data_IF_915784450569
#
_entry.id   IF_915784450569
#
_cell.length_a   1.000
_cell.length_b   1.000
_cell.length_c   1.000
_cell.angle_alpha   90.00
_cell.angle_beta   90.00
_cell.angle_gamma   90.00
#
_symmetry.space_group_name_H-M   'P 1'
#
loop_
_entity.id
_entity.type
_entity.pdbx_description
1 polymer ?
#
# COMPACT_ATOMS: atom_id res chain seq x y z
N UNK A 1 11.31 -66.48 -54.99
CA UNK A 1 11.99 -65.89 -53.13
C UNK A 1 11.53 -64.44 -53.12
N UNK A 2 10.46 -64.54 -51.75
CA UNK A 2 10.30 -63.38 -51.15
C UNK A 2 11.41 -62.64 -50.27
N UNK A 3 11.73 -61.04 -50.32
CA UNK A 3 12.27 -60.63 -49.05
C UNK A 3 11.34 -59.17 -49.66
N UNK A 4 10.47 -58.70 -48.63
CA UNK A 4 9.89 -57.38 -47.75
C UNK A 4 10.58 -56.61 -46.88
N UNK A 5 11.82 -56.00 -46.94
CA UNK A 5 11.62 -55.00 -46.03
C UNK A 5 10.63 -53.71 -45.51
N UNK A 6 10.43 -54.72 -44.04
CA UNK A 6 9.51 -53.10 -43.22
C UNK A 6 10.75 -52.19 -42.68
N UNK A 7 10.58 -51.35 -42.43
CA UNK A 7 11.41 -50.09 -41.22
C UNK A 7 9.85 -49.70 -40.39
N UNK A 8 10.36 -50.50 -39.34
CA UNK A 8 9.77 -50.22 -38.07
C UNK A 8 9.39 -48.47 -37.65
N UNK A 9 8.71 -47.80 -37.39
CA UNK A 9 8.76 -47.00 -36.47
C UNK A 9 8.69 -47.06 -35.02
N UNK A 10 9.26 -45.87 -34.13
CA UNK A 10 9.51 -45.94 -32.75
C UNK A 10 8.05 -45.30 -32.35
N UNK A 11 7.65 -45.71 -31.58
CA UNK A 11 6.67 -44.96 -30.71
C UNK A 11 7.34 -43.71 -30.11
N UNK A 12 7.01 -42.70 -30.30
CA UNK A 12 6.85 -41.49 -29.48
C UNK A 12 6.56 -41.59 -28.11
N UNK A 13 7.89 -41.21 -26.98
CA UNK A 13 7.42 -41.04 -26.20
C UNK A 13 6.44 -40.08 -25.62
N UNK A 14 5.06 -40.47 -24.87
CA UNK A 14 4.77 -38.97 -24.36
C UNK A 14 4.93 -38.58 -23.15
N UNK A 15 5.22 -37.63 -23.12
CA UNK A 15 5.74 -36.28 -22.07
C UNK A 15 4.39 -36.55 -21.01
N UNK A 16 4.41 -36.80 -20.11
CA UNK A 16 3.17 -36.73 -18.81
C UNK A 16 3.45 -35.47 -18.26
N UNK A 17 3.06 -33.83 -18.96
CA UNK A 17 3.02 -32.74 -17.93
C UNK A 17 2.41 -32.73 -17.12
N UNK A 18 3.10 -33.23 -15.83
CA UNK A 18 2.33 -32.86 -14.62
C UNK A 18 1.78 -31.71 -14.49
N UNK A 19 0.35 -31.69 -14.29
CA UNK A 19 -0.52 -30.60 -13.90
C UNK A 19 -0.14 -30.62 -12.54
N UNK A 20 0.31 -29.08 -12.51
CA UNK A 20 0.26 -28.53 -11.07
C UNK A 20 -0.88 -28.01 -10.96
N UNK A 21 -1.59 -28.73 -9.97
CA UNK A 21 -3.00 -28.38 -9.45
C UNK A 21 -2.72 -26.72 -8.88
N UNK A 22 -3.29 -25.88 -9.59
CA UNK A 22 -3.15 -24.45 -9.17
C UNK A 22 -4.40 -24.69 -8.50
N UNK A 23 -4.89 -24.89 -6.99
CA UNK A 23 -5.69 -24.77 -5.59
C UNK A 23 -5.59 -23.37 -5.63
N UNK A 24 -6.28 -22.26 -5.87
CA UNK A 24 -5.76 -20.79 -5.96
C UNK A 24 -6.61 -20.63 -4.04
N UNK A 25 -5.30 -20.28 -3.62
CA UNK A 25 -5.77 -20.24 -2.17
C UNK A 25 -6.56 -18.69 -1.97
N UNK A 26 -7.26 -19.57 -0.52
CA UNK A 26 -8.38 -18.66 -0.11
C UNK A 26 -7.99 -17.86 1.34
N UNK A 27 -8.95 -16.80 1.31
CA UNK A 27 -8.76 -16.27 2.61
C UNK A 27 -9.76 -16.94 4.02
N UNK A 28 -9.39 -17.41 4.69
CA UNK A 28 -10.51 -18.46 5.55
C UNK A 28 -10.34 -17.66 6.54
N UNK A 29 -11.72 -17.54 6.97
CA UNK A 29 -12.44 -17.06 8.31
C UNK A 29 -11.95 -17.09 9.04
N UNK A 30 -11.50 -16.05 10.21
CA UNK A 30 -10.68 -15.59 11.40
C UNK A 30 -9.65 -15.12 10.90
N UNK A 31 -8.32 -15.46 12.22
CA UNK A 31 -6.80 -15.39 11.53
C UNK A 31 -6.19 -16.18 10.55
N UNK A 32 -5.23 -15.86 9.51
CA UNK A 32 -4.67 -17.29 8.97
C UNK A 32 -3.58 -16.28 8.41
N UNK A 33 -2.50 -17.12 8.36
CA UNK A 33 -0.93 -16.60 7.50
C UNK A 33 -1.02 -17.97 6.12
N UNK A 34 -1.30 -16.95 4.75
CA UNK A 34 -1.49 -17.59 3.59
C UNK A 34 -0.62 -17.22 2.78
N UNK A 35 0.28 -18.12 1.44
CA UNK A 35 0.99 -18.00 0.47
C UNK A 35 0.11 -18.11 -0.62
N UNK A 36 0.15 -16.29 -1.14
CA UNK A 36 -0.34 -16.37 -2.84
C UNK A 36 0.83 -16.25 -3.77
N UNK A 37 0.22 -16.44 -5.08
CA UNK A 37 1.37 -16.85 -6.14
C UNK A 37 0.51 -15.74 -6.44
N UNK A 38 1.29 -14.35 -7.19
CA UNK A 38 1.02 -13.21 -7.91
C UNK A 38 0.47 -13.31 -9.62
N UNK A 39 -0.27 -13.32 -9.90
CA UNK A 39 -0.72 -13.64 -11.39
C UNK A 39 -0.03 -13.11 -12.28
N UNK A 40 0.89 -11.74 -12.04
CA UNK A 40 1.60 -11.71 -13.67
C UNK A 40 2.77 -11.77 -12.90
N UNK A 41 3.50 -11.72 -12.00
CA UNK A 41 5.03 -12.05 -12.17
C UNK A 41 4.98 -13.40 -11.18
N UNK A 42 4.36 -14.29 -11.03
CA UNK A 42 4.23 -15.84 -10.38
C UNK A 42 5.16 -15.64 -8.91
N UNK A 43 5.21 -14.05 -8.75
CA UNK A 43 5.90 -14.37 -7.22
C UNK A 43 5.32 -15.01 -6.25
N UNK A 44 5.73 -15.46 -5.07
CA UNK A 44 5.09 -15.89 -3.94
C UNK A 44 4.98 -14.96 -2.81
N UNK A 45 3.64 -14.55 -2.15
CA UNK A 45 3.79 -13.19 -1.28
C UNK A 45 2.88 -13.99 0.06
N UNK A 46 3.39 -14.69 1.39
CA UNK A 46 3.04 -14.45 2.75
C UNK A 46 1.91 -13.33 2.72
N UNK A 47 0.64 -13.24 3.22
CA UNK A 47 -0.37 -12.78 4.01
C UNK A 47 -0.86 -12.94 4.95
N UNK A 48 -0.68 -12.46 6.09
CA UNK A 48 -1.23 -12.10 7.14
C UNK A 48 -3.24 -11.55 6.80
N UNK A 49 -4.16 -12.54 6.74
CA UNK A 49 -5.60 -12.21 7.03
C UNK A 49 -6.23 -12.36 8.18
N UNK A 50 -7.22 -11.57 8.42
CA UNK A 50 -8.36 -11.57 9.10
C UNK A 50 -10.00 -11.60 8.13
N UNK A 51 -10.45 -12.55 8.28
CA UNK A 51 -12.05 -12.45 7.87
C UNK A 51 -12.72 -12.59 8.80
N UNK A 52 -14.20 -11.72 9.28
CA UNK A 52 -14.95 -11.67 10.15
C UNK A 52 -15.90 -13.44 9.68
N UNK A 53 -16.52 -13.83 9.98
CA UNK A 53 -17.29 -14.70 10.13
C UNK A 53 -18.59 -14.67 9.54
N UNK A 54 -19.24 -13.23 9.37
CA UNK A 54 -20.55 -13.21 8.29
C UNK A 54 -19.89 -12.71 7.13
N UNK A 55 -18.34 -12.39 6.91
CA UNK A 55 -18.10 -11.86 5.69
C UNK A 55 -18.23 -13.01 4.36
N UNK A 56 -18.53 -11.76 3.20
CA UNK A 56 -18.96 -12.60 2.27
C UNK A 56 -18.64 -11.78 0.69
N UNK A 57 -18.82 -12.05 -0.11
CA UNK A 57 -17.82 -11.69 -1.68
C UNK A 57 -17.82 -10.30 -1.64
N UNK A 58 -18.82 -9.17 -0.91
CA UNK A 58 -19.39 -7.92 -1.01
C UNK A 58 -18.75 -7.29 0.51
N UNK A 59 -18.14 -8.35 1.11
CA UNK A 59 -17.49 -7.51 2.01
C UNK A 59 -16.07 -6.87 1.76
N UNK A 60 -16.07 -5.13 1.99
CA UNK A 60 -15.16 -4.48 1.80
C UNK A 60 -13.60 -5.25 2.00
N UNK A 61 -12.72 -5.15 1.42
CA UNK A 61 -10.99 -5.20 1.59
C UNK A 61 -10.45 -3.94 2.02
N UNK A 62 -9.32 -4.07 3.25
CA UNK A 62 -8.78 -3.41 3.41
C UNK A 62 -7.17 -3.75 3.68
N UNK A 63 -6.26 -3.32 2.59
CA UNK A 63 -4.79 -3.85 2.14
C UNK A 63 -4.26 -3.00 3.47
N UNK A 64 -3.67 -3.75 4.45
CA UNK A 64 -2.69 -2.89 4.96
C UNK A 64 -1.36 -3.00 5.13
N UNK A 65 -0.61 -1.77 5.17
CA UNK A 65 1.02 -2.09 5.04
C UNK A 65 1.93 -2.01 6.02
N UNK A 66 2.71 -2.57 6.25
CA UNK A 66 3.38 -2.45 7.68
C UNK A 66 4.83 -1.32 7.69
N UNK A 67 5.27 -1.38 8.89
CA UNK A 67 6.38 -0.50 9.02
C UNK A 67 7.75 -1.03 8.56
N UNK A 68 9.02 -0.72 8.93
CA UNK A 68 9.90 -0.99 8.73
C UNK A 68 10.11 -2.69 9.34
N UNK A 69 9.54 -2.92 10.69
CA UNK A 69 9.25 -4.45 10.80
C UNK A 69 9.20 -5.27 10.14
N UNK A 70 8.59 -5.29 9.23
CA UNK A 70 7.50 -6.31 8.40
C UNK A 70 6.66 -7.82 8.86
N UNK A 71 6.10 -7.08 10.37
CA UNK A 71 5.44 -7.53 10.95
C UNK A 71 3.88 -7.73 10.76
N UNK A 72 3.86 -8.35 10.04
CA UNK A 72 2.54 -8.70 9.39
C UNK A 72 1.30 -9.32 10.18
N UNK A 73 1.77 -9.99 11.29
CA UNK A 73 0.51 -10.46 12.44
C UNK A 73 0.00 -9.69 13.33
N UNK A 74 0.88 -8.74 14.20
CA UNK A 74 0.83 -7.85 14.81
C UNK A 74 -0.10 -6.29 13.90
N UNK A 75 -0.13 -6.23 12.59
CA UNK A 75 -0.64 -4.66 11.83
C UNK A 75 -2.19 -6.02 11.98
N UNK A 76 -2.45 -6.97 11.37
CA UNK A 76 -3.61 -7.46 11.17
C UNK A 76 -4.55 -7.27 12.70
N UNK A 77 -3.47 -8.58 13.70
CA UNK A 77 -4.14 -8.31 14.90
C UNK A 77 -4.69 -7.05 15.24
N UNK A 78 -3.97 -5.54 15.22
CA UNK A 78 -4.29 -4.38 15.46
C UNK A 78 -5.63 -4.23 15.09
N UNK A 79 -6.36 -4.94 13.70
CA UNK A 79 -7.71 -4.76 13.06
C UNK A 79 -8.76 -5.22 13.41
N UNK A 80 -8.24 -6.62 14.16
CA UNK A 80 -9.36 -7.94 14.43
C UNK A 80 -10.53 -6.91 14.98
N UNK A 81 -10.29 -6.26 16.16
CA UNK A 81 -11.62 -5.83 16.59
C UNK A 81 -12.40 -4.58 15.72
N UNK A 82 -12.06 -4.32 14.97
CA UNK A 82 -12.60 -3.13 14.00
C UNK A 82 -13.13 -3.57 12.77
N UNK A 83 -12.39 -4.21 12.09
CA UNK A 83 -12.78 -5.55 11.47
C UNK A 83 -13.88 -6.12 11.55
N UNK A 84 -14.17 -6.44 12.89
CA UNK A 84 -15.67 -7.54 13.07
C UNK A 84 -16.51 -6.36 13.52
N UNK A 85 -16.58 -4.80 14.08
CA UNK A 85 -17.12 -3.77 14.30
C UNK A 85 -17.66 -3.33 13.00
N UNK A 86 -17.05 -3.08 12.07
CA UNK A 86 -17.40 -2.36 10.61
C UNK A 86 -17.29 -3.25 9.70
N UNK A 87 -17.13 -4.67 9.64
CA UNK A 87 -16.70 -5.80 8.63
C UNK A 87 -16.20 -5.75 6.97
N UNK A 88 -15.06 -5.48 7.94
CA UNK A 88 -13.81 -5.56 6.86
C UNK A 88 -13.18 -6.78 6.95
N UNK A 89 -12.87 -7.08 5.65
CA UNK A 89 -11.72 -8.28 5.30
C UNK A 89 -10.26 -7.40 5.23
N UNK A 90 -9.27 -8.41 6.42
CA UNK A 90 -8.29 -7.36 6.37
C UNK A 90 -7.23 -8.61 5.80
N UNK A 91 -6.34 -7.56 4.91
CA UNK A 91 -4.70 -8.75 4.59
C UNK A 91 -3.73 -7.83 4.40
N UNK A 92 -2.85 -8.35 5.12
CA UNK A 92 -1.73 -7.95 5.53
C UNK A 92 -0.14 -8.44 4.54
N UNK A 93 -0.27 -8.35 3.41
CA UNK A 93 1.05 -8.58 2.77
C UNK A 93 2.36 -8.37 3.11
N UNK A 94 3.08 -9.68 3.53
CA UNK A 94 4.57 -9.49 3.84
C UNK A 94 5.58 -8.97 3.04
N UNK A 95 5.78 -8.25 3.01
CA UNK A 95 6.84 -7.42 2.00
C UNK A 95 8.27 -8.18 3.29
N UNK A 96 8.61 -9.27 2.72
CA UNK A 96 9.71 -9.96 3.71
C UNK A 96 11.38 -9.24 3.51
N UNK A 97 12.20 -9.39 4.08
CA UNK A 97 13.17 -8.70 4.20
C UNK A 97 14.08 -9.42 3.12
N UNK A 98 13.85 -10.43 2.98
CA UNK A 98 14.64 -11.29 1.74
C UNK A 98 13.57 -11.35 0.53
N UNK A 99 12.91 -11.26 0.38
CA UNK A 99 12.31 -11.04 -0.94
C UNK A 99 12.20 -9.33 -1.32
N UNK A 100 12.16 -8.69 -0.09
CA UNK A 100 11.75 -6.58 -0.51
C UNK A 100 12.69 -6.51 0.49
N UNK A 101 14.50 -6.46 -0.26
CA UNK A 101 15.33 -5.76 0.62
C UNK A 101 15.46 -4.40 1.18
N UNK A 102 15.51 -4.18 2.52
CA UNK A 102 15.87 -2.99 2.55
C UNK A 102 14.49 -1.42 2.10
N UNK A 103 14.64 -0.59 1.87
CA UNK A 103 13.84 0.96 1.73
C UNK A 103 13.60 0.59 0.07
N UNK A 104 14.15 0.34 -0.54
CA UNK A 104 14.67 -0.05 -2.10
C UNK A 104 13.58 -0.95 -2.55
N UNK A 105 13.37 -1.94 -1.95
CA UNK A 105 12.91 -3.10 -2.24
C UNK A 105 11.54 -3.21 -1.48
N UNK A 106 10.85 -2.50 -0.46
CA UNK A 106 9.75 -2.55 -0.02
C UNK A 106 9.53 -1.04 -1.08
N UNK A 107 9.48 0.15 0.59
CA UNK A 107 8.69 1.86 0.17
C UNK A 107 9.18 2.52 -0.18
N UNK A 108 10.14 1.94 -0.97
CA UNK A 108 10.39 3.02 -2.74
C UNK A 108 10.16 2.34 -3.83
N UNK A 109 9.26 0.85 -3.69
CA UNK A 109 8.80 0.45 -4.93
C UNK A 109 9.42 -0.70 -5.79
N UNK A 110 10.55 -0.40 -5.71
CA UNK A 110 11.40 -1.30 -6.76
C UNK A 110 12.03 -0.87 -7.59
N UNK A 111 11.65 0.40 -8.26
CA UNK A 111 11.32 1.01 -9.06
C UNK A 111 12.49 0.93 -10.41
N UNK A 112 13.93 0.69 -9.37
CA UNK A 112 15.33 0.68 -10.49
C UNK A 112 16.05 -0.67 -9.71
N UNK A 113 17.00 -1.17 -10.46
CA UNK A 113 17.65 -1.88 -10.17
C UNK A 113 18.61 -0.99 -9.65
N UNK A 114 19.39 -1.91 -9.61
CA UNK A 114 20.91 -1.45 -8.49
C UNK A 114 22.00 -0.80 -9.01
N UNK A 115 21.94 -1.43 -10.75
CA UNK A 115 22.44 -0.53 -11.71
C UNK A 115 22.02 0.91 -12.47
N UNK A 116 21.00 0.94 -11.54
CA UNK A 116 20.17 2.56 -11.70
C UNK A 116 19.23 2.20 -13.19
N UNK A 117 18.84 1.13 -13.24
CA UNK A 117 18.00 0.98 -14.88
C UNK A 117 16.55 0.82 -14.05
N UNK A 118 15.59 1.29 -15.07
CA UNK A 118 13.96 1.49 -14.06
C UNK A 118 13.96 -0.57 -14.39
N UNK A 119 13.19 -0.90 -13.53
CA UNK A 119 12.39 -2.30 -13.51
C UNK A 119 11.07 -2.11 -14.59
N UNK A 120 10.72 -3.45 -14.96
CA UNK A 120 9.21 -3.41 -15.21
C UNK A 120 8.40 -3.46 -14.03
N UNK A 121 7.30 -3.10 -14.55
CA UNK A 121 6.02 -3.06 -13.45
C UNK A 121 5.68 -3.90 -12.77
N UNK A 122 6.15 -5.65 -13.14
CA UNK A 122 5.81 -6.52 -12.68
C UNK A 122 6.43 -7.02 -11.66
N UNK A 123 8.00 -6.00 -11.54
CA UNK A 123 8.98 -6.25 -10.45
C UNK A 123 8.78 -5.37 -9.59
N UNK A 124 7.86 -4.30 -9.51
CA UNK A 124 7.38 -3.16 -8.59
C UNK A 124 6.69 -3.76 -7.53
N UNK A 125 7.38 -3.49 -6.23
CA UNK A 125 6.38 -3.91 -4.87
C UNK A 125 4.84 -3.36 -4.89
N UNK A 126 4.91 -2.02 -5.59
CA UNK A 126 3.28 -1.70 -5.65
C UNK A 126 2.56 -2.29 -6.58
N UNK A 127 2.87 -3.22 -7.84
CA UNK A 127 2.18 -4.16 -8.47
C UNK A 127 1.80 -4.97 -7.56
N UNK A 128 2.69 -5.47 -6.19
CA UNK A 128 1.69 -6.63 -5.61
C UNK A 128 0.26 -6.26 -5.23
N UNK A 129 -0.22 -5.49 -4.98
CA UNK A 129 -1.42 -4.38 -4.00
C UNK A 129 -2.46 -5.44 -5.10
N UNK A 130 -2.59 -4.84 -6.31
CA UNK A 130 -3.76 -4.98 -7.80
C UNK A 130 -3.57 -6.72 -7.82
N UNK A 131 -1.87 -7.26 -7.95
CA UNK A 131 -2.30 -8.69 -8.29
C UNK A 131 -2.96 -9.46 -6.93
N UNK A 132 -2.47 -9.12 -6.18
CA UNK A 132 -3.62 -10.16 -4.73
C UNK A 132 -4.89 -9.71 -5.36
N UNK A 133 -5.22 -8.12 -5.55
CA UNK A 133 -6.76 -8.17 -5.30
C UNK A 133 -7.19 -9.09 -6.58
N UNK A 134 -6.66 -8.81 -7.92
CA UNK A 134 -6.83 -9.75 -9.26
C UNK A 134 -7.06 -10.96 -8.53
N UNK A 135 -6.08 -11.97 -8.19
CA UNK A 135 -6.58 -13.31 -7.67
C UNK A 135 -7.75 -13.44 -6.51
N UNK A 136 -8.02 -12.35 -5.80
CA UNK A 136 -9.18 -12.48 -4.87
C UNK A 136 -10.12 -12.89 -5.58
N UNK A 137 -10.47 -11.62 -7.08
CA UNK A 137 -11.39 -11.78 -7.85
C UNK A 137 -11.54 -12.48 -8.90
N UNK A 138 -10.50 -13.66 -9.59
CA UNK A 138 -10.25 -14.42 -10.08
C UNK A 138 -10.87 -15.54 -9.63
N UNK A 139 -10.59 -16.17 -8.41
CA UNK A 139 -11.23 -17.03 -6.94
C UNK A 139 -13.02 -16.79 -6.31
N UNK A 140 -13.13 -15.69 -6.75
CA UNK A 140 -14.47 -15.34 -6.87
C UNK A 140 -14.75 -14.75 -5.33
N UNK A 141 -13.33 -14.86 -4.42
CA UNK A 141 -13.54 -14.43 -2.99
C UNK A 141 -13.84 -12.80 -2.77
N UNK A 142 -13.68 -12.36 -3.55
CA UNK A 142 -14.20 -10.54 -4.22
C UNK A 142 -15.29 -10.48 -5.40
N UNK A 143 -16.28 -10.19 -5.29
CA UNK A 143 -17.08 -9.39 -5.96
C UNK A 143 -16.80 -7.84 -6.40
N UNK A 144 -16.43 -6.88 -5.60
CA UNK A 144 -16.16 -5.80 -5.03
C UNK A 144 -14.94 -5.76 -6.41
N UNK A 145 -15.45 -3.90 -7.21
CA UNK A 145 -14.36 -3.23 -8.04
C UNK A 145 -13.06 -2.51 -7.55
N UNK A 146 -12.93 -2.36 -6.27
CA UNK A 146 -12.40 -1.64 -5.11
C UNK A 146 -11.91 -1.93 -3.86
N UNK A 147 -10.72 -1.56 -3.06
CA UNK A 147 -10.41 -1.61 -2.76
C UNK A 147 -10.11 -0.83 -1.31
N UNK A 148 -9.80 -0.81 0.00
CA UNK A 148 -9.15 0.01 0.61
C UNK A 148 -7.81 -0.23 0.76
N UNK A 149 -7.28 0.60 1.20
CA UNK A 149 -5.31 0.85 1.42
C UNK A 149 -5.03 1.99 2.65
N UNK A 150 -4.19 1.00 3.41
CA UNK A 150 -3.66 1.80 4.53
C UNK A 150 -2.35 1.51 4.75
N UNK A 151 -1.45 2.39 4.90
CA UNK A 151 -0.42 2.22 5.49
C UNK A 151 0.38 3.50 6.63
N UNK A 152 1.23 2.71 8.22
CA UNK A 152 1.68 2.96 8.84
C UNK A 152 3.29 3.26 8.51
N UNK A 153 3.43 4.77 9.03
CA UNK A 153 5.02 4.77 9.36
C UNK A 153 5.64 4.09 7.20
N UNK A 154 6.72 3.05 7.27
CA UNK A 154 7.09 2.76 6.03
C UNK A 154 5.79 1.89 4.88
N UNK A 155 4.68 1.53 6.00
CA UNK A 155 3.94 1.67 5.23
C UNK A 155 3.32 2.83 4.73
N UNK A 156 3.44 3.74 5.10
CA UNK A 156 2.61 4.57 4.60
C UNK A 156 4.00 5.38 3.46
N UNK A 157 4.61 5.52 3.85
CA UNK A 157 5.35 5.77 2.39
C UNK A 157 5.54 4.60 1.12
N UNK A 158 4.93 3.40 1.47
CA UNK A 158 4.53 2.74 -0.08
C UNK A 158 3.31 3.08 -0.18
N UNK A 159 1.97 3.44 0.64
CA UNK A 159 0.98 3.89 0.01
C UNK A 159 0.54 5.12 -0.48
N UNK A 160 1.80 6.33 -0.11
CA UNK A 160 1.65 7.48 -1.05
C UNK A 160 2.46 7.36 -2.36
N UNK A 161 3.55 6.64 -2.61
CA UNK A 161 4.07 6.58 -3.45
C UNK A 161 3.31 5.68 -4.85
N UNK A 162 2.49 4.78 -3.86
CA UNK A 162 1.81 3.74 -4.97
C UNK A 162 0.60 4.85 -5.64
N UNK A 163 0.22 5.33 -4.74
CA UNK A 163 -1.21 6.03 -5.49
C UNK A 163 0.01 7.20 -6.45
N UNK A 164 0.75 7.43 -6.02
CA UNK A 164 2.10 8.51 -7.24
C UNK A 164 2.46 7.85 -8.34
N UNK A 165 2.75 6.52 -8.32
CA UNK A 165 3.40 5.98 -9.55
C UNK A 165 1.93 4.83 -10.53
N UNK A 166 1.27 4.68 -9.78
CA UNK A 166 0.30 3.66 -9.67
C UNK A 166 -0.73 3.93 -10.64
N UNK A 167 -1.33 5.10 -11.12
CA UNK A 167 -2.60 5.93 -11.21
C UNK A 167 -3.69 4.84 -11.18
N UNK A 168 -3.60 3.83 -12.20
CA UNK A 168 -4.56 2.91 -12.54
C UNK A 168 -4.94 2.23 -11.69
N UNK A 169 -4.03 1.98 -10.00
CA UNK A 169 -4.83 1.76 -9.04
C UNK A 169 -6.06 1.29 -8.76
N UNK A 170 -6.73 0.49 -7.96
CA UNK A 170 -8.26 0.36 -7.49
C UNK A 170 -8.36 0.54 -6.44
N UNK A 171 -7.97 1.69 -6.03
CA UNK A 171 -8.16 2.18 -4.67
C UNK A 171 -9.31 2.86 -4.57
N UNK A 172 -10.46 2.47 -3.32
CA UNK A 172 -11.70 2.98 -3.17
C UNK A 172 -11.09 4.63 -2.20
N UNK A 173 -10.81 4.41 -1.40
CA UNK A 173 -10.15 5.63 -0.79
C UNK A 173 -8.92 4.73 0.23
N UNK A 174 -7.86 5.48 0.69
CA UNK A 174 -6.58 5.61 1.31
C UNK A 174 -6.06 6.30 2.70
N UNK A 175 -5.75 5.79 3.41
CA UNK A 175 -5.33 6.08 4.31
C UNK A 175 -3.72 5.97 4.94
N UNK A 176 -3.23 6.99 4.88
CA UNK A 176 -1.61 6.85 5.04
C UNK A 176 -1.20 7.86 6.40
N UNK A 177 -0.62 6.65 6.68
CA UNK A 177 -0.42 7.73 8.77
C UNK A 177 0.93 7.93 9.18
N UNK A 178 1.49 8.90 9.55
CA UNK A 178 2.90 9.03 9.66
C UNK A 178 4.24 8.55 9.07
N UNK A 179 3.95 8.55 7.90
CA UNK A 179 5.49 8.36 7.08
C UNK A 179 6.63 9.16 7.53
N UNK A 180 8.07 8.41 7.60
CA UNK A 180 9.02 8.82 8.34
C UNK A 180 9.40 10.12 7.10
N UNK A 181 9.42 10.45 6.26
CA UNK A 181 9.35 11.53 4.94
C UNK A 181 8.92 10.98 3.67
N UNK A 182 8.56 11.85 3.27
CA UNK A 182 7.68 12.03 2.16
C UNK A 182 7.90 12.36 0.92
N UNK A 183 7.59 11.65 -0.58
CA UNK A 183 8.10 11.99 -1.71
C UNK A 183 6.70 13.13 -2.26
N UNK A 184 7.21 14.41 -1.97
CA UNK A 184 6.39 15.62 -2.22
C UNK A 184 5.96 15.34 -3.89
N UNK A 185 4.77 15.70 -3.66
CA UNK A 185 4.28 15.65 -5.15
C UNK A 185 4.38 17.16 -6.09
N UNK A 186 5.58 17.15 -6.27
CA UNK A 186 6.21 18.51 -6.76
C UNK A 186 7.57 17.84 -7.62
N UNK A 187 7.90 18.93 -8.57
CA UNK A 187 9.08 18.76 -9.67
C UNK A 187 10.22 19.52 -8.85
N UNK A 188 10.22 20.20 -7.73
CA UNK A 188 11.26 21.24 -7.59
C UNK A 188 11.84 20.46 -6.64
N UNK A 189 11.73 19.78 -5.85
CA UNK A 189 12.54 18.32 -5.13
C UNK A 189 12.44 16.96 -6.24
N UNK A 190 14.28 16.90 -5.51
CA UNK A 190 14.57 15.55 -6.41
C UNK A 190 13.92 14.35 -5.94
N UNK A 191 13.70 13.39 -6.97
CA UNK A 191 13.52 11.81 -6.13
C UNK A 191 14.88 11.71 -4.92
N UNK A 192 14.13 10.52 -3.86
CA UNK A 192 12.96 10.55 -3.84
C UNK A 192 12.09 11.25 -2.76
N UNK A 193 12.17 12.51 -2.99
CA UNK A 193 12.00 13.39 -1.79
C UNK A 193 11.04 14.59 -2.46
N UNK A 194 11.24 14.60 -3.68
CA UNK A 194 10.07 15.12 -5.09
C UNK A 194 9.98 14.20 -6.10
N UNK A 195 9.38 14.82 -7.31
CA UNK A 195 9.02 13.79 -8.63
C UNK A 195 10.20 14.45 -9.44
N UNK A 196 11.01 15.44 -9.06
CA UNK A 196 12.12 15.57 -10.37
C UNK A 196 12.87 14.33 -10.34
N UNK A 197 13.24 14.18 -11.71
CA UNK A 197 14.32 12.90 -11.86
C UNK A 197 13.83 11.43 -11.49
N UNK A 198 12.46 11.63 -11.05
CA UNK A 198 12.03 9.90 -10.53
C UNK A 198 11.67 9.17 -12.20
N UNK A 199 12.17 7.96 -11.83
CA UNK A 199 12.54 6.54 -12.23
C UNK A 199 11.19 6.49 -13.23
N UNK A 200 9.75 6.82 -13.01
CA UNK A 200 8.72 6.83 -13.66
C UNK A 200 8.49 8.65 -13.38
N UNK A 201 8.09 8.69 -15.05
CA UNK A 201 7.25 10.16 -15.35
C UNK A 201 6.20 10.46 -14.96
N UNK A 202 5.56 11.72 -14.18
CA UNK A 202 4.61 12.05 -13.58
C UNK A 202 3.79 13.20 -14.09
N UNK A 203 3.22 12.48 -15.38
CA UNK A 203 2.68 13.81 -16.08
C UNK A 203 1.55 14.47 -15.49
N UNK A 204 1.11 15.71 -16.09
CA UNK A 204 0.05 16.44 -15.76
C UNK A 204 -1.38 15.52 -15.02
N UNK A 205 -1.62 14.75 -16.18
CA UNK A 205 -2.85 13.68 -15.84
C UNK A 205 -2.81 12.75 -14.50
N UNK A 206 -1.27 12.64 -14.80
CA UNK A 206 -1.10 11.94 -13.48
C UNK A 206 -1.18 12.50 -12.16
N UNK A 207 -0.65 13.64 -12.50
CA UNK A 207 -0.81 14.33 -10.98
C UNK A 207 -2.09 14.92 -10.74
N UNK A 208 -2.99 15.47 -11.68
CA UNK A 208 -4.58 15.90 -10.90
C UNK A 208 -5.25 14.23 -10.78
N UNK A 209 -4.59 13.09 -11.58
CA UNK A 209 -5.41 12.12 -10.77
C UNK A 209 -5.23 11.56 -9.61
N UNK A 210 -4.05 11.83 -9.28
CA UNK A 210 -3.46 11.68 -7.35
C UNK A 210 -4.05 12.26 -6.59
N UNK A 211 -4.51 13.96 -7.26
CA UNK A 211 -5.07 15.12 -6.97
C UNK A 211 -6.60 14.53 -6.52
N UNK A 212 -7.01 14.17 -6.97
CA UNK A 212 -8.32 13.62 -7.22
C UNK A 212 -8.58 12.41 -6.21
N UNK A 213 -7.90 12.24 -6.33
CA UNK A 213 -8.37 10.32 -5.35
C UNK A 213 -8.17 10.66 -3.94
N UNK A 214 -9.32 9.97 -2.90
CA UNK A 214 -9.39 10.03 -1.16
C UNK A 214 -8.64 9.51 -0.68
N UNK A 215 -7.84 10.45 -0.37
CA UNK A 215 -6.76 9.92 0.60
C UNK A 215 -6.46 11.36 2.01
N UNK A 216 -6.49 10.23 2.87
CA UNK A 216 -6.56 10.87 4.36
C UNK A 216 -5.00 10.69 4.72
N UNK A 217 -4.64 11.67 4.75
CA UNK A 217 -3.12 11.90 5.24
C UNK A 217 -3.60 11.97 7.05
N UNK A 218 -2.80 10.99 7.83
CA UNK A 218 -3.10 11.10 9.13
C UNK A 218 -2.18 10.74 10.03
N UNK A 219 -1.94 11.13 11.25
CA UNK A 219 -0.55 10.52 11.76
C UNK A 219 -1.03 11.43 13.39
N UNK A 220 -0.40 10.33 14.60
CA UNK A 220 -0.55 10.68 16.21
C UNK A 220 -0.49 11.68 16.20
N UNK A 221 -0.74 12.38 16.97
CA UNK A 221 -0.74 13.76 17.63
C UNK A 221 0.48 13.69 18.58
N UNK A 222 1.14 12.41 19.34
CA UNK A 222 1.93 12.80 19.91
C UNK A 222 3.65 12.52 18.99
N UNK A 223 3.46 11.77 18.05
CA UNK A 223 4.88 11.69 17.44
C UNK A 223 5.69 12.75 17.03
N UNK A 224 5.90 13.40 18.00
CA UNK A 224 6.72 15.50 18.19
C UNK A 224 8.00 14.71 18.81
N UNK A 225 8.32 13.83 18.85
CA UNK A 225 9.98 13.39 18.67
C UNK A 225 11.12 13.85 17.55
N UNK A 226 11.69 14.64 17.21
CA UNK A 226 12.68 15.16 16.45
C UNK A 226 13.55 14.16 16.53
N UNK A 227 14.28 13.50 17.41
CA UNK A 227 15.09 12.20 17.77
C UNK A 227 15.03 11.15 17.49
N UNK A 228 13.71 11.10 17.63
CA UNK A 228 13.10 9.30 17.59
C UNK A 228 14.54 8.99 16.27
N UNK A 229 14.71 7.30 16.94
CA UNK A 229 16.14 6.92 16.12
C UNK A 229 15.47 5.99 14.79
N UNK A 230 14.76 6.27 14.58
CA UNK A 230 14.14 5.79 13.16
C UNK A 230 13.26 6.66 12.41
N UNK A 231 13.65 8.15 13.11
CA UNK A 231 13.08 9.10 12.37
C UNK A 231 14.07 9.44 10.83
N UNK A 232 14.11 9.41 9.85
CA UNK A 232 15.13 10.23 8.76
C UNK A 232 15.83 11.47 9.03
N UNK A 233 17.34 12.16 9.29
CA UNK A 233 17.45 13.56 9.19
C UNK A 233 18.39 13.92 8.29
N UNK A 234 18.20 13.11 7.16
CA UNK A 234 18.90 14.19 6.22
C UNK A 234 18.52 15.40 5.59
N UNK A 235 19.30 15.96 5.31
CA UNK A 235 18.87 17.50 4.58
C UNK A 235 17.60 17.82 3.92
N UNK A 236 17.34 16.92 2.98
CA UNK A 236 15.90 16.88 2.21
C UNK A 236 15.05 16.31 3.02
N UNK A 237 15.07 15.57 3.94
CA UNK A 237 13.67 15.18 4.92
C UNK A 237 13.88 16.18 6.44
N UNK A 238 14.88 16.87 6.57
CA UNK A 238 14.43 17.57 7.32
C UNK A 238 13.53 19.26 6.79
N UNK A 239 13.94 19.41 5.71
CA UNK A 239 13.22 20.64 4.65
C UNK A 239 11.79 19.78 4.73
N UNK A 240 11.11 19.05 5.23
CA UNK A 240 9.76 18.67 5.32
C UNK A 240 9.30 18.94 6.98
N UNK A 241 10.37 18.79 7.87
CA UNK A 241 10.05 19.40 9.15
C UNK A 241 11.33 18.58 10.03
N UNK A 242 10.30 18.63 11.64
CA UNK A 242 11.85 17.84 12.39
C UNK A 242 10.77 16.68 13.39
N UNK A 243 9.75 16.91 12.82
CA UNK A 243 9.37 15.39 13.31
C UNK A 243 8.20 14.63 12.81
N UNK A 244 6.93 14.04 12.64
CA UNK A 244 6.10 13.03 11.61
C UNK A 244 5.21 13.82 11.60
N UNK A 245 4.85 14.74 12.57
CA UNK A 245 3.40 15.48 12.71
C UNK A 245 3.18 16.87 11.30
N UNK A 246 4.88 17.35 11.82
CA UNK A 246 5.25 18.63 11.38
C UNK A 246 5.57 17.91 9.55
N UNK A 247 5.62 17.10 8.79
CA UNK A 247 5.97 16.54 7.54
C UNK A 247 4.61 15.88 7.39
N UNK A 248 3.95 15.36 7.67
CA UNK A 248 2.49 14.95 7.47
C UNK A 248 1.66 16.17 6.83
N UNK A 249 2.08 17.32 7.45
CA UNK A 249 1.02 18.61 7.50
C UNK A 249 1.45 19.29 6.21
N UNK A 250 3.28 19.16 6.07
CA UNK A 250 3.86 19.72 4.33
C UNK A 250 3.47 19.36 3.75
N UNK A 251 3.42 17.59 3.82
CA UNK A 251 3.19 16.52 2.47
C UNK A 251 1.33 17.15 2.06
N UNK A 252 0.68 16.83 3.15
CA UNK A 252 -0.75 17.52 2.59
C UNK A 252 -1.08 18.92 1.96
N UNK A 253 -0.71 20.21 2.54
CA UNK A 253 -0.31 21.20 2.17
C UNK A 253 0.39 20.93 1.04
N UNK A 254 1.35 20.70 0.51
CA UNK A 254 2.14 20.41 -0.64
C UNK A 254 1.23 20.39 -1.93
N UNK A 255 0.62 19.50 -1.69
CA UNK A 255 -0.58 18.49 -2.48
C UNK A 255 -1.55 19.36 -2.69
N UNK A 256 -1.91 19.96 -1.82
CA UNK A 256 -3.47 20.81 -1.68
C UNK A 256 -2.76 22.49 -2.59
N UNK A 257 -1.72 23.17 -2.29
CA UNK A 257 -1.41 23.87 -3.43
C UNK A 257 -0.98 23.72 -4.13
N UNK A 258 -0.37 23.04 -4.78
CA UNK A 258 -0.90 22.62 -6.16
C UNK A 258 -1.65 22.24 -7.08
N UNK A 259 -2.62 21.70 -6.46
CA UNK A 259 -4.01 20.95 -6.89
C UNK A 259 -4.57 22.87 -7.17
N UNK A 260 -4.63 23.67 -6.19
CA UNK A 260 -5.33 24.50 -6.29
C UNK A 260 -4.14 25.71 -7.40
N UNK A 261 -3.08 26.01 -7.75
CA UNK A 261 -2.45 26.21 -8.88
C UNK A 261 -2.55 25.56 -10.10
N UNK A 262 -2.75 24.21 -9.92
CA UNK A 262 -3.24 23.85 -11.66
C UNK A 262 -5.06 23.81 -11.85
N UNK A 263 -5.25 23.98 -10.89
CA UNK A 263 -7.02 23.93 -11.13
C UNK A 263 -7.43 22.69 -11.06
N UNK A 264 -7.24 21.78 -10.30
CA UNK A 264 -7.71 20.21 -9.83
C UNK A 264 -8.58 19.95 -9.09
N UNK A 265 -9.50 19.18 -9.00
CA UNK A 265 -10.12 18.89 -7.67
C UNK A 265 -9.31 18.12 -6.88
N UNK A 266 -9.40 18.48 -5.44
CA UNK A 266 -8.49 18.08 -4.60
C UNK A 266 -9.43 17.38 -3.47
N UNK A 267 -9.50 16.03 -3.19
CA UNK A 267 -10.13 15.28 -2.38
C UNK A 267 -9.45 14.62 -1.23
N UNK A 268 -8.08 15.11 -0.63
CA UNK A 268 -7.49 15.04 -0.10
C UNK A 268 -7.80 15.61 1.59
N UNK A 269 -7.99 14.46 2.68
CA UNK A 269 -8.21 15.25 3.85
C UNK A 269 -6.84 15.15 5.15
N UNK A 270 -6.48 15.73 5.67
CA UNK A 270 -6.03 15.55 6.61
C UNK A 270 -6.23 15.94 8.91
N UNK A 271 -5.75 14.82 9.28
CA UNK A 271 -5.89 14.89 10.90
C UNK A 271 -5.13 14.08 12.10
N UNK A 272 -4.81 14.80 12.62
CA UNK A 272 -4.23 14.29 13.75
C UNK A 272 -4.77 13.63 14.76
N UNK A 273 -4.40 12.24 15.24
CA UNK A 273 -4.99 11.38 16.16
C UNK A 273 -4.55 11.47 17.74
N UNK A 274 -6.01 12.69 18.48
CA UNK A 274 -4.96 12.71 19.96
C UNK A 274 -4.72 11.24 20.65
N UNK A 275 -3.84 11.72 21.46
CA UNK A 275 -3.71 10.84 22.62
C UNK A 275 -2.50 9.33 21.80
N UNK A 276 -2.33 9.47 20.41
CA UNK A 276 -1.48 8.71 20.06
C UNK A 276 -0.14 8.70 19.99
N UNK A 277 1.39 8.32 19.83
CA UNK A 277 2.44 8.33 19.05
C UNK A 277 3.10 8.11 18.04
N UNK A 278 4.06 7.16 17.50
CA UNK A 278 4.02 6.55 16.58
C UNK A 278 3.71 4.89 16.73
N UNK A 279 2.64 5.03 17.06
CA UNK A 279 2.08 3.48 16.78
C UNK A 279 0.92 3.49 16.14
N UNK A 280 1.12 2.28 15.41
CA UNK A 280 0.07 1.52 14.49
C UNK A 280 -1.18 1.19 15.20
N UNK A 281 -1.10 0.37 16.51
CA UNK A 281 -2.06 0.04 17.40
C UNK A 281 -3.12 1.08 17.55
N UNK A 282 -2.79 2.05 18.18
CA UNK A 282 -3.22 3.15 18.11
C UNK A 282 -3.98 4.40 17.35
N UNK A 283 -3.52 4.15 16.01
CA UNK A 283 -4.26 4.57 14.68
C UNK A 283 -5.10 3.33 14.12
N UNK A 284 -5.04 1.95 14.08
CA UNK A 284 -6.12 1.03 13.44
C UNK A 284 -7.18 1.47 13.58
N UNK A 285 -7.86 1.53 14.62
CA UNK A 285 -9.26 2.03 15.31
C UNK A 285 -9.88 2.95 14.71
N UNK A 286 -8.99 4.37 14.21
CA UNK A 286 -9.21 5.54 14.13
C UNK A 286 -9.91 5.11 12.36
N UNK A 287 -8.57 4.50 11.96
CA UNK A 287 -8.43 4.30 10.51
C UNK A 287 -9.43 3.39 9.70
N UNK A 288 -10.18 2.69 10.54
CA UNK A 288 -11.11 1.22 10.39
C UNK A 288 -12.39 2.78 10.68
N UNK A 289 -12.56 3.11 11.59
CA UNK A 289 -13.83 3.96 11.64
C UNK A 289 -13.88 4.97 10.08
N UNK A 290 -13.17 5.68 10.02
CA UNK A 290 -12.61 6.75 8.71
C UNK A 290 -13.07 5.75 7.11
N UNK A 291 -12.69 4.68 7.48
CA UNK A 291 -13.19 3.31 6.37
C UNK A 291 -14.61 3.26 6.25
N UNK A 292 -14.86 3.28 7.45
CA UNK A 292 -16.73 2.86 7.39
C UNK A 292 -17.36 4.10 7.44
N UNK A 293 -16.95 5.27 7.51
CA UNK A 293 -17.68 6.25 7.19
C UNK A 293 -17.60 6.80 5.60
N UNK A 294 -16.60 6.20 5.06
CA UNK A 294 -16.17 6.52 3.84
C UNK A 294 -17.11 5.33 2.67
N UNK A 295 -17.15 4.16 3.39
CA UNK A 295 -18.25 2.96 3.04
C UNK A 295 -20.18 3.73 3.01
N UNK A 296 -20.25 4.09 4.11
CA UNK A 296 -21.82 4.87 4.44
C UNK A 296 -21.75 5.79 3.46
N UNK A 297 -21.14 7.13 3.67
CA UNK A 297 -21.28 8.53 2.99
C UNK A 297 -20.58 8.95 1.68
N UNK A 298 -19.36 8.17 1.47
CA UNK A 298 -18.51 8.09 0.17
C UNK A 298 -17.55 9.11 0.68
N UNK A 299 -16.90 9.63 1.78
CA UNK A 299 -16.21 10.86 2.49
C UNK A 299 -15.78 10.42 3.62
N UNK A 300 -14.94 10.57 3.90
CA UNK A 300 -14.01 10.93 5.94
C UNK A 300 -14.67 11.36 6.65
N UNK A 301 -14.92 11.31 7.73
CA UNK A 301 -15.61 11.62 9.01
C UNK A 301 -14.49 12.56 9.77
N UNK A 302 -13.93 13.58 9.03
CA UNK A 302 -12.74 14.43 9.31
C UNK A 302 -13.14 15.76 9.20
N UNK A 303 -12.61 16.47 10.22
CA UNK A 303 -12.20 17.89 10.15
C UNK A 303 -10.71 18.38 9.72
N UNK A 304 -10.29 18.57 8.47
CA UNK A 304 -9.25 18.93 8.23
C UNK A 304 -8.60 20.88 9.19
N UNK A 305 -7.54 20.70 10.14
CA UNK A 305 -7.49 22.18 10.44
C UNK A 305 -7.03 22.75 9.36
N UNK A 306 -7.81 24.09 9.27
CA UNK A 306 -6.98 25.59 8.70
C UNK A 306 -5.40 25.42 8.93
N UNK A 307 -4.55 25.49 10.00
CA UNK A 307 -3.67 25.65 10.56
C UNK A 307 -3.21 24.84 10.80
N UNK A 308 -1.44 24.64 10.72
CA UNK A 308 -0.61 23.61 11.44
C UNK A 308 -0.87 22.96 12.65
N UNK A 309 -0.99 21.63 13.11
CA UNK A 309 -1.32 21.20 14.27
C UNK A 309 -0.13 21.14 14.93
N UNK A 310 -0.28 21.05 16.74
CA UNK A 310 0.96 21.45 17.68
C UNK A 310 1.42 20.09 17.25
N UNK A 311 2.81 20.50 17.30
CA UNK A 311 4.10 19.43 17.48
C UNK A 311 5.36 19.65 17.93
N UNK A 312 5.42 20.41 19.07
CA UNK A 312 5.69 20.70 20.20
C UNK A 312 6.09 19.27 20.86
N UNK A 313 7.24 18.66 21.51
CA UNK A 313 7.40 17.71 22.37
C UNK A 313 6.80 17.92 22.96
N UNK A 314 6.09 17.03 23.35
CA UNK A 314 5.45 16.62 24.88
C UNK A 314 7.09 16.12 25.85
N UNK A 315 6.58 17.09 26.88
CA UNK A 315 7.58 16.60 28.39
C UNK A 315 7.43 15.34 28.97
#
# INVERSE_FOLDING_TARGET
MLALGGLALSPLAHSQTSQVSNTSQTLATGSHESTFTLPDSQRQIEVASYVPEDADAQTPIVFVLTGLKRNAEDYRDAWIDAADEYGFTIVVPRFSKQDYPGVAGYNLGNLVSADGQSNPPEAWSYSVIDGLFTDFEQSGQTERQRYYLFGHSAGCQFVHRMLTFVPQSRVQAAICSAAGWWTLPDTDNEWPYGLKDAPVEVDRDAQRQLAGLNLLVTVGAEDTDPWHKYLRRSYQAMAQGNNRVERAWVYYKTAEQKANRYGFDFHWAFQTVPDVGHDNAGIAPFAAKQFAAFERDGTFDVVTPETPPDSQPHR
#
